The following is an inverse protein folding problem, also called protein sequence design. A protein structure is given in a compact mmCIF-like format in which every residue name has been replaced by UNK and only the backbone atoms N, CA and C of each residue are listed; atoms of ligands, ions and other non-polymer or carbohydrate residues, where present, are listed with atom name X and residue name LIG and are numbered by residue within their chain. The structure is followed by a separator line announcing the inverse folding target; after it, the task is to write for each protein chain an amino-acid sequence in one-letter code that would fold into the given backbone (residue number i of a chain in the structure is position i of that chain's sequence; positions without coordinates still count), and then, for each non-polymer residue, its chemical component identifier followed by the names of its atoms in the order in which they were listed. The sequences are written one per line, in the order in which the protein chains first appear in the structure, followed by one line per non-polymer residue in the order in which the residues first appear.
data_IF_962740639208
#
_entry.id   IF_962740639208
#
_cell.length_a   1.000
_cell.length_b   1.000
_cell.length_c   1.000
_cell.angle_alpha   90.00
_cell.angle_beta   90.00
_cell.angle_gamma   90.00
#
_symmetry.space_group_name_H-M   'P 1'
#
loop_
_entity.id
_entity.type
_entity.pdbx_description
1 polymer ?
2 non-polymer ?
3 water ?
#
# COMPACT_ATOMS: atom_id res chain seq x y z
N UNK A 4 7.90 18.33 -18.78
CA UNK A 4 7.36 16.95 -19.02
C UNK A 4 7.71 15.91 -17.91
N UNK A 5 8.98 15.54 -17.79
CA UNK A 5 9.51 15.06 -16.55
C UNK A 5 9.06 16.04 -15.46
N UNK A 6 9.14 17.35 -15.77
CA UNK A 6 8.81 18.36 -14.79
C UNK A 6 7.33 18.34 -14.47
N UNK A 7 6.49 18.23 -15.48
CA UNK A 7 5.08 18.32 -15.23
C UNK A 7 4.65 17.08 -14.38
N UNK A 8 5.02 15.89 -14.82
CA UNK A 8 4.63 14.67 -14.02
C UNK A 8 5.29 14.56 -12.66
N UNK A 9 6.56 14.94 -12.55
CA UNK A 9 7.12 14.98 -11.21
C UNK A 9 6.30 15.92 -10.30
N UNK A 10 5.92 17.13 -10.75
CA UNK A 10 5.08 18.06 -9.91
C UNK A 10 3.74 17.46 -9.49
N UNK A 11 3.08 16.81 -10.44
CA UNK A 11 1.80 16.13 -10.14
C UNK A 11 2.04 15.11 -9.03
N UNK A 12 3.11 14.32 -9.19
CA UNK A 12 3.38 13.31 -8.16
C UNK A 12 3.62 13.91 -6.80
N UNK A 13 4.41 14.99 -6.77
CA UNK A 13 4.73 15.60 -5.49
C UNK A 13 3.47 16.08 -4.78
N UNK A 14 2.59 16.70 -5.54
CA UNK A 14 1.38 17.31 -4.97
C UNK A 14 0.40 16.19 -4.53
N UNK A 15 0.33 15.14 -5.32
CA UNK A 15 -0.47 13.96 -4.89
C UNK A 15 0.05 13.30 -3.66
N UNK A 16 1.37 13.12 -3.55
CA UNK A 16 1.95 12.57 -2.40
C UNK A 16 1.60 13.44 -1.14
N UNK A 17 1.72 14.75 -1.30
CA UNK A 17 1.47 15.65 -0.14
C UNK A 17 0.04 15.49 0.40
N UNK A 18 -0.88 15.33 -0.54
CA UNK A 18 -2.30 15.09 -0.34
C UNK A 18 -2.68 13.67 0.15
N UNK A 19 -1.73 12.72 0.14
CA UNK A 19 -1.96 11.41 0.75
C UNK A 19 -2.50 10.44 -0.32
N UNK A 20 -2.55 10.90 -1.55
CA UNK A 20 -2.96 10.05 -2.73
C UNK A 20 -1.73 9.33 -3.25
N UNK A 21 -1.34 8.34 -2.49
CA UNK A 21 -0.13 7.64 -2.79
C UNK A 21 -0.22 6.85 -4.15
N UNK A 22 -1.36 6.24 -4.45
CA UNK A 22 -1.50 5.59 -5.80
C UNK A 22 -1.31 6.56 -6.94
N UNK A 23 -1.94 7.73 -6.85
CA UNK A 23 -1.68 8.78 -7.87
C UNK A 23 -0.25 9.27 -7.99
N UNK A 24 0.41 9.45 -6.85
CA UNK A 24 1.78 9.92 -6.78
C UNK A 24 2.62 8.89 -7.50
N UNK A 25 2.46 7.58 -7.18
CA UNK A 25 3.21 6.51 -7.83
C UNK A 25 2.99 6.46 -9.35
N UNK A 26 1.74 6.62 -9.76
CA UNK A 26 1.43 6.69 -11.19
C UNK A 26 2.19 7.79 -11.90
N UNK A 27 2.21 8.97 -11.32
CA UNK A 27 2.91 10.08 -11.91
C UNK A 27 4.44 9.85 -11.99
N UNK A 28 5.04 9.25 -10.94
CA UNK A 28 6.47 9.03 -10.93
C UNK A 28 6.86 7.93 -11.87
N UNK A 29 5.98 6.92 -11.99
CA UNK A 29 6.20 5.87 -12.93
C UNK A 29 6.17 6.41 -14.39
N UNK A 30 5.30 7.38 -14.62
CA UNK A 30 5.16 7.99 -15.97
C UNK A 30 6.49 8.74 -16.27
N UNK A 31 7.02 9.48 -15.30
CA UNK A 31 8.34 10.12 -15.43
C UNK A 31 9.39 9.11 -15.86
N UNK A 32 9.40 7.96 -15.16
CA UNK A 32 10.43 6.95 -15.32
C UNK A 32 10.29 6.13 -16.59
N UNK A 33 9.08 6.10 -17.16
CA UNK A 33 8.85 5.43 -18.46
C UNK A 33 9.68 6.15 -19.54
N UNK A 34 9.67 7.48 -19.48
CA UNK A 34 10.28 8.38 -20.43
C UNK A 34 11.75 8.65 -20.13
N UNK A 35 12.10 8.66 -18.83
CA UNK A 35 13.40 9.09 -18.34
C UNK A 35 13.79 8.16 -17.20
N UNK A 36 14.16 6.92 -17.54
CA UNK A 36 14.36 5.92 -16.49
C UNK A 36 15.52 6.14 -15.58
N UNK A 37 16.43 7.05 -15.94
CA UNK A 37 17.57 7.32 -15.11
C UNK A 37 17.44 8.59 -14.27
N UNK A 38 16.20 9.09 -14.11
CA UNK A 38 15.94 10.27 -13.33
C UNK A 38 16.10 9.89 -11.84
N UNK A 39 17.25 10.19 -11.27
CA UNK A 39 17.53 9.82 -9.89
C UNK A 39 16.61 10.53 -8.91
N UNK A 40 16.21 11.77 -9.19
CA UNK A 40 15.37 12.51 -8.25
C UNK A 40 14.00 11.78 -8.08
N UNK A 41 13.49 11.32 -9.23
CA UNK A 41 12.25 10.52 -9.30
C UNK A 41 12.36 9.14 -8.68
N UNK A 42 13.47 8.48 -8.92
CA UNK A 42 13.72 7.17 -8.29
C UNK A 42 13.69 7.28 -6.78
N UNK A 43 14.27 8.32 -6.21
CA UNK A 43 14.29 8.49 -4.76
C UNK A 43 12.89 8.82 -4.26
N UNK A 44 12.18 9.69 -4.96
CA UNK A 44 10.83 10.02 -4.55
C UNK A 44 9.89 8.84 -4.64
N UNK A 45 10.01 8.01 -5.70
CA UNK A 45 9.14 6.80 -5.82
C UNK A 45 9.47 5.84 -4.66
N UNK A 46 10.75 5.66 -4.40
CA UNK A 46 11.17 4.83 -3.25
C UNK A 46 10.56 5.34 -1.97
N UNK A 47 10.67 6.65 -1.72
CA UNK A 47 10.14 7.21 -0.48
C UNK A 47 8.60 7.04 -0.35
N UNK A 48 7.91 7.14 -1.49
CA UNK A 48 6.46 6.99 -1.52
C UNK A 48 6.08 5.56 -1.11
N UNK A 49 6.78 4.57 -1.65
CA UNK A 49 6.51 3.22 -1.26
C UNK A 49 6.84 3.02 0.22
N UNK A 50 7.87 3.68 0.76
CA UNK A 50 8.17 3.53 2.20
C UNK A 50 7.04 4.14 3.02
N UNK A 51 6.46 5.24 2.56
CA UNK A 51 5.36 5.94 3.23
C UNK A 51 4.16 5.00 3.45
N UNK A 52 3.93 4.12 2.49
CA UNK A 52 2.81 3.21 2.63
C UNK A 52 3.15 1.80 3.08
N UNK A 53 4.37 1.60 3.53
CA UNK A 53 4.82 0.43 4.17
C UNK A 53 5.10 -0.72 3.22
N UNK A 54 5.60 -0.40 2.04
CA UNK A 54 6.07 -1.39 1.06
C UNK A 54 7.53 -1.26 0.72
N UNK A 55 8.41 -1.55 1.68
CA UNK A 55 9.79 -1.59 1.41
C UNK A 55 10.19 -2.49 0.26
N UNK A 56 9.49 -3.61 0.02
CA UNK A 56 9.93 -4.43 -1.12
C UNK A 56 9.89 -3.68 -2.48
N UNK A 57 8.85 -2.89 -2.67
CA UNK A 57 8.71 -2.03 -3.86
C UNK A 57 9.66 -0.85 -3.83
N UNK A 58 9.86 -0.26 -2.64
CA UNK A 58 10.79 0.81 -2.52
C UNK A 58 12.18 0.40 -2.99
N UNK A 59 12.62 -0.75 -2.54
CA UNK A 59 13.96 -1.27 -2.83
C UNK A 59 14.18 -1.41 -4.36
N UNK A 60 13.13 -1.73 -5.12
CA UNK A 60 13.27 -1.82 -6.57
C UNK A 60 13.77 -0.49 -7.13
N UNK A 61 13.23 0.65 -6.67
CA UNK A 61 13.67 1.96 -7.10
C UNK A 61 15.00 2.38 -6.49
N UNK A 62 15.18 2.12 -5.21
CA UNK A 62 16.38 2.55 -4.50
C UNK A 62 17.58 1.74 -5.07
N UNK A 63 17.43 0.47 -5.43
CA UNK A 63 18.53 -0.30 -6.09
C UNK A 63 18.99 0.40 -7.40
N UNK A 64 18.02 0.81 -8.20
CA UNK A 64 18.30 1.52 -9.47
C UNK A 64 18.97 2.87 -9.20
N UNK A 65 18.50 3.60 -8.17
CA UNK A 65 19.10 4.85 -7.79
C UNK A 65 20.61 4.66 -7.50
N UNK A 66 20.96 3.68 -6.68
CA UNK A 66 22.35 3.60 -6.21
C UNK A 66 23.27 3.11 -7.32
N UNK A 67 22.74 2.41 -8.31
CA UNK A 67 23.51 2.10 -9.53
C UNK A 67 23.96 3.37 -10.22
N UNK A 68 23.12 4.38 -10.18
CA UNK A 68 23.34 5.60 -10.91
C UNK A 68 23.97 6.65 -10.03
N UNK A 69 23.81 6.58 -8.70
CA UNK A 69 24.26 7.61 -7.78
C UNK A 69 24.69 7.01 -6.45
N UNK A 70 26.00 7.04 -6.17
CA UNK A 70 26.54 6.46 -4.99
C UNK A 70 26.87 7.50 -3.93
N UNK A 71 26.28 8.69 -4.04
CA UNK A 71 26.71 9.82 -3.23
C UNK A 71 25.70 10.30 -2.16
N UNK A 72 24.53 9.62 -2.03
CA UNK A 72 23.47 10.13 -1.20
C UNK A 72 23.39 9.24 0.09
N UNK A 73 23.76 9.80 1.22
CA UNK A 73 23.70 9.06 2.49
C UNK A 73 22.25 8.61 2.76
N UNK A 74 21.33 9.51 2.49
CA UNK A 74 19.88 9.23 2.75
C UNK A 74 19.40 8.06 1.94
N UNK A 75 19.73 8.03 0.65
CA UNK A 75 19.31 6.90 -0.16
C UNK A 75 19.79 5.55 0.40
N UNK A 76 21.06 5.48 0.78
CA UNK A 76 21.62 4.32 1.41
C UNK A 76 20.91 4.00 2.74
N UNK A 77 20.60 5.02 3.53
CA UNK A 77 19.93 4.81 4.79
C UNK A 77 18.57 4.18 4.52
N UNK A 78 17.83 4.70 3.55
CA UNK A 78 16.50 4.22 3.29
C UNK A 78 16.58 2.83 2.72
N UNK A 79 17.53 2.59 1.83
CA UNK A 79 17.76 1.27 1.24
C UNK A 79 18.13 0.29 2.32
N UNK A 80 19.04 0.68 3.19
CA UNK A 80 19.41 -0.28 4.27
C UNK A 80 18.30 -0.52 5.28
N UNK A 81 17.60 0.53 5.66
CA UNK A 81 16.39 0.39 6.51
C UNK A 81 15.34 -0.55 5.89
N UNK A 82 15.10 -0.39 4.61
CA UNK A 82 14.16 -1.23 3.89
C UNK A 82 14.59 -2.70 3.85
N UNK A 83 15.88 -2.89 3.63
CA UNK A 83 16.44 -4.24 3.60
C UNK A 83 16.26 -4.91 4.94
N UNK A 84 16.41 -4.17 6.03
CA UNK A 84 16.15 -4.76 7.37
C UNK A 84 14.67 -5.14 7.46
N UNK A 85 13.78 -4.31 6.93
CA UNK A 85 12.33 -4.62 6.98
C UNK A 85 11.98 -5.89 6.24
N UNK A 86 12.70 -6.22 5.20
CA UNK A 86 12.40 -7.38 4.37
C UNK A 86 13.31 -8.59 4.70
N UNK A 87 14.01 -8.47 5.85
CA UNK A 87 14.81 -9.59 6.39
C UNK A 87 16.02 -9.91 5.52
N UNK A 88 16.62 -8.88 4.97
CA UNK A 88 17.85 -9.01 4.16
C UNK A 88 18.92 -8.26 4.96
N UNK A 89 19.49 -8.92 5.97
CA UNK A 89 20.26 -8.20 7.02
C UNK A 89 21.63 -7.84 6.55
N UNK A 90 22.28 -8.69 5.75
CA UNK A 90 23.56 -8.28 5.22
C UNK A 90 23.46 -7.16 4.21
N UNK A 91 22.39 -7.14 3.42
CA UNK A 91 22.24 -6.04 2.51
C UNK A 91 21.97 -4.76 3.33
N UNK A 92 21.31 -4.90 4.45
CA UNK A 92 20.98 -3.78 5.32
C UNK A 92 22.27 -3.18 5.86
N UNK A 93 23.11 -4.05 6.43
CA UNK A 93 24.44 -3.63 6.93
C UNK A 93 25.19 -2.93 5.83
N UNK A 94 25.30 -3.57 4.67
CA UNK A 94 26.13 -3.01 3.58
C UNK A 94 25.68 -1.58 3.25
N UNK A 95 24.37 -1.38 3.07
CA UNK A 95 23.85 -0.09 2.82
C UNK A 95 23.99 0.90 3.92
N UNK A 96 23.75 0.49 5.17
CA UNK A 96 23.86 1.42 6.27
C UNK A 96 25.32 1.86 6.46
N UNK A 97 26.25 0.93 6.24
CA UNK A 97 27.70 1.23 6.28
C UNK A 97 28.03 2.30 5.23
N UNK A 98 27.45 2.13 4.07
CA UNK A 98 27.65 3.12 3.03
C UNK A 98 27.10 4.45 3.40
N UNK A 99 25.93 4.48 4.06
CA UNK A 99 25.34 5.75 4.50
C UNK A 99 26.25 6.47 5.48
N UNK A 100 26.78 5.71 6.41
CA UNK A 100 27.61 6.22 7.48
C UNK A 100 28.95 6.70 6.88
N UNK A 101 29.45 5.95 5.91
CA UNK A 101 30.76 6.33 5.29
C UNK A 101 30.54 7.67 4.63
N UNK A 102 29.37 7.88 4.03
CA UNK A 102 29.03 9.13 3.39
C UNK A 102 28.67 10.24 4.36
N UNK A 103 28.25 9.93 5.58
CA UNK A 103 27.91 10.94 6.57
C UNK A 103 28.23 10.30 7.93
N UNK A 104 29.37 10.66 8.46
CA UNK A 104 29.91 9.95 9.66
C UNK A 104 29.26 10.42 10.94
N UNK A 105 28.40 11.40 10.86
CA UNK A 105 27.57 11.79 11.98
C UNK A 105 26.02 11.47 11.83
N UNK A 106 25.70 10.44 11.04
CA UNK A 106 24.33 10.19 10.66
C UNK A 106 23.73 9.31 11.76
N UNK A 107 23.18 9.95 12.77
CA UNK A 107 22.73 9.17 13.95
C UNK A 107 21.68 8.14 13.65
N UNK A 108 20.73 8.41 12.78
CA UNK A 108 19.72 7.43 12.44
C UNK A 108 20.28 6.16 11.83
N UNK A 109 21.30 6.32 11.03
CA UNK A 109 21.97 5.21 10.41
C UNK A 109 22.73 4.39 11.39
N UNK A 110 23.43 5.00 12.33
CA UNK A 110 24.18 4.23 13.31
C UNK A 110 23.16 3.45 14.18
N UNK A 111 22.05 4.10 14.55
CA UNK A 111 21.04 3.45 15.41
C UNK A 111 20.44 2.23 14.69
N UNK A 112 20.04 2.42 13.46
CA UNK A 112 19.51 1.31 12.66
C UNK A 112 20.53 0.18 12.51
N UNK A 113 21.81 0.52 12.27
CA UNK A 113 22.87 -0.45 12.10
C UNK A 113 23.02 -1.25 13.36
N UNK A 114 22.94 -0.56 14.48
CA UNK A 114 22.98 -1.24 15.76
C UNK A 114 21.80 -2.21 15.98
N UNK A 115 20.60 -1.78 15.56
CA UNK A 115 19.41 -2.62 15.65
C UNK A 115 19.63 -3.86 14.80
N UNK A 116 20.14 -3.70 13.60
CA UNK A 116 20.37 -4.83 12.70
C UNK A 116 21.41 -5.81 13.36
N UNK A 117 22.53 -5.31 13.83
CA UNK A 117 23.55 -6.16 14.48
C UNK A 117 23.01 -6.88 15.68
N UNK A 118 22.21 -6.19 16.49
CA UNK A 118 21.74 -6.85 17.69
C UNK A 118 20.77 -7.98 17.30
N UNK A 119 20.00 -7.76 16.25
CA UNK A 119 19.05 -8.77 15.77
C UNK A 119 19.72 -10.01 15.31
N UNK A 120 20.96 -9.90 14.93
CA UNK A 120 21.81 -11.00 14.47
C UNK A 120 22.62 -11.65 15.56
N UNK A 121 22.55 -11.11 16.78
CA UNK A 121 23.40 -11.58 17.83
C UNK A 121 24.78 -10.98 17.90
N UNK A 122 25.00 -9.95 17.11
CA UNK A 122 26.27 -9.33 17.04
C UNK A 122 26.29 -8.19 18.07
N UNK A 123 26.31 -8.57 19.34
CA UNK A 123 26.04 -7.57 20.40
C UNK A 123 27.13 -6.55 20.54
N UNK A 124 28.42 -6.94 20.38
CA UNK A 124 29.45 -5.93 20.48
C UNK A 124 29.45 -4.90 19.35
N UNK A 125 29.23 -5.35 18.15
CA UNK A 125 29.01 -4.42 17.03
C UNK A 125 27.83 -3.51 17.23
N UNK A 126 26.76 -4.07 17.79
CA UNK A 126 25.63 -3.23 18.10
C UNK A 126 25.95 -2.17 19.14
N UNK A 127 26.61 -2.55 20.23
CA UNK A 127 26.96 -1.60 21.25
C UNK A 127 27.83 -0.48 20.62
N UNK A 128 28.79 -0.82 19.77
CA UNK A 128 29.65 0.22 19.15
C UNK A 128 28.77 1.24 18.40
N UNK A 129 27.79 0.75 17.63
CA UNK A 129 26.93 1.63 16.82
C UNK A 129 26.03 2.45 17.74
N UNK A 130 25.48 1.83 18.78
CA UNK A 130 24.67 2.61 19.72
C UNK A 130 25.45 3.72 20.49
N UNK A 131 26.68 3.39 20.86
CA UNK A 131 27.57 4.32 21.54
C UNK A 131 27.79 5.53 20.61
N UNK A 132 27.96 5.25 19.33
CA UNK A 132 28.16 6.34 18.36
C UNK A 132 26.92 7.14 18.29
N UNK A 133 25.71 6.48 18.30
CA UNK A 133 24.44 7.16 18.30
C UNK A 133 24.33 8.13 19.45
N UNK A 134 24.68 7.68 20.64
CA UNK A 134 24.60 8.50 21.82
C UNK A 134 25.67 9.63 21.78
N UNK A 135 26.80 9.40 21.17
CA UNK A 135 27.84 10.48 21.06
C UNK A 135 27.30 11.63 20.23
N UNK A 136 26.42 11.35 19.28
CA UNK A 136 25.81 12.37 18.42
C UNK A 136 24.58 12.95 19.06
N UNK A 137 23.70 12.10 19.62
CA UNK A 137 22.44 12.52 20.23
C UNK A 137 22.36 11.93 21.65
N UNK A 138 23.06 12.57 22.59
CA UNK A 138 23.03 12.02 23.96
C UNK A 138 21.68 12.05 24.64
N UNK A 139 20.72 12.79 24.13
CA UNK A 139 19.36 12.77 24.66
C UNK A 139 18.42 11.66 24.16
N UNK A 140 18.91 10.85 23.23
CA UNK A 140 18.09 9.76 22.66
C UNK A 140 18.00 8.56 23.65
N UNK A 141 16.91 8.50 24.34
CA UNK A 141 16.73 7.57 25.47
C UNK A 141 16.79 6.10 25.01
N UNK A 142 16.18 5.78 23.90
CA UNK A 142 16.12 4.39 23.50
C UNK A 142 17.48 3.82 23.20
N UNK A 143 18.47 4.59 22.80
CA UNK A 143 19.78 4.07 22.57
C UNK A 143 20.38 3.49 23.83
N UNK A 144 20.18 4.17 24.93
CA UNK A 144 20.63 3.57 26.26
C UNK A 144 19.90 2.28 26.56
N UNK A 145 18.58 2.22 26.27
CA UNK A 145 17.84 0.98 26.50
C UNK A 145 18.41 -0.14 25.60
N UNK A 146 18.63 0.19 24.35
CA UNK A 146 19.14 -0.76 23.33
C UNK A 146 20.52 -1.29 23.73
N UNK A 147 21.39 -0.41 24.27
CA UNK A 147 22.66 -0.86 24.86
C UNK A 147 22.44 -1.87 25.97
N UNK A 148 21.51 -1.57 26.83
CA UNK A 148 21.16 -2.48 27.93
C UNK A 148 20.77 -3.85 27.40
N UNK A 149 19.95 -3.85 26.32
CA UNK A 149 19.46 -5.14 25.79
C UNK A 149 20.65 -5.93 25.20
N UNK A 150 21.53 -5.24 24.52
CA UNK A 150 22.74 -5.90 23.94
C UNK A 150 23.59 -6.52 25.02
N UNK A 151 23.80 -5.82 26.14
CA UNK A 151 24.52 -6.42 27.26
C UNK A 151 23.80 -7.62 27.85
N UNK A 152 22.47 -7.59 27.98
CA UNK A 152 21.73 -8.79 28.36
C UNK A 152 21.99 -9.93 27.36
N UNK A 153 22.07 -9.59 26.07
CA UNK A 153 22.33 -10.56 25.02
C UNK A 153 23.68 -11.27 25.22
N UNK A 154 24.63 -10.52 25.75
CA UNK A 154 25.99 -11.07 26.09
C UNK A 154 26.06 -11.80 27.40
N UNK A 155 24.99 -11.78 28.15
CA UNK A 155 24.93 -12.39 29.45
C UNK A 155 25.55 -11.55 30.53
N UNK A 156 25.67 -10.22 30.33
CA UNK A 156 26.26 -9.29 31.27
C UNK A 156 25.14 -8.42 31.88
N UNK A 157 24.42 -9.02 32.84
CA UNK A 157 23.19 -8.40 33.35
C UNK A 157 23.50 -7.17 34.18
N UNK A 158 24.61 -7.16 34.86
CA UNK A 158 24.94 -5.94 35.63
C UNK A 158 25.16 -4.73 34.75
N UNK A 159 25.87 -4.88 33.64
CA UNK A 159 26.08 -3.80 32.68
C UNK A 159 24.75 -3.43 32.01
N UNK A 160 23.89 -4.45 31.74
CA UNK A 160 22.58 -4.21 31.17
C UNK A 160 21.80 -3.28 32.06
N UNK A 161 21.74 -3.59 33.36
CA UNK A 161 20.92 -2.82 34.26
C UNK A 161 21.51 -1.44 34.48
N UNK A 162 22.81 -1.30 34.35
CA UNK A 162 23.45 0.01 34.40
C UNK A 162 22.89 0.92 33.29
N UNK A 163 22.71 0.37 32.07
CA UNK A 163 22.21 1.19 30.95
C UNK A 163 20.71 1.40 30.98
N UNK A 164 19.96 0.38 31.42
CA UNK A 164 18.54 0.61 31.69
C UNK A 164 18.29 1.74 32.68
N UNK A 165 19.14 1.76 33.74
CA UNK A 165 19.07 2.81 34.72
C UNK A 165 19.52 4.14 34.13
N UNK A 166 20.49 4.17 33.25
CA UNK A 166 20.91 5.42 32.59
C UNK A 166 19.75 6.00 31.82
N UNK A 167 19.02 5.15 31.10
CA UNK A 167 17.85 5.61 30.38
C UNK A 167 16.84 6.28 31.31
N UNK A 168 16.59 5.69 32.45
CA UNK A 168 15.63 6.26 33.38
C UNK A 168 16.18 7.61 33.90
N UNK A 169 17.50 7.64 34.13
CA UNK A 169 18.08 8.85 34.78
C UNK A 169 17.91 10.04 33.89
N UNK A 170 17.86 9.84 32.57
CA UNK A 170 17.70 10.96 31.60
C UNK A 170 16.39 11.77 31.77
N UNK A 171 15.37 11.13 32.29
CA UNK A 171 14.12 11.81 32.49
C UNK A 171 13.67 11.92 33.98
N UNK A 172 14.54 11.61 34.91
CA UNK A 172 14.19 11.56 36.28
C UNK A 172 13.79 12.95 36.83
N UNK A 173 14.50 14.00 36.40
CA UNK A 173 14.09 15.38 36.80
C UNK A 173 12.72 15.76 36.27
N UNK A 174 12.48 15.57 34.99
CA UNK A 174 11.21 15.86 34.37
C UNK A 174 10.11 15.06 35.06
N UNK A 175 10.40 13.78 35.35
CA UNK A 175 9.30 12.92 35.91
C UNK A 175 8.81 13.48 37.25
N UNK A 176 9.69 14.07 38.04
CA UNK A 176 9.34 14.63 39.34
C UNK A 176 8.88 16.03 39.28
N UNK A 177 9.56 16.86 38.49
CA UNK A 177 9.38 18.30 38.57
C UNK A 177 8.50 18.93 37.48
N UNK A 178 7.95 18.12 36.59
CA UNK A 178 6.98 18.58 35.61
C UNK A 178 5.64 17.89 35.71
N UNK A 179 4.58 18.50 35.13
CA UNK A 179 3.20 17.92 35.21
C UNK A 179 2.69 17.10 34.06
N UNK A 180 3.12 17.39 32.84
CA UNK A 180 2.56 16.60 31.70
C UNK A 180 3.55 15.53 31.18
N UNK A 181 3.53 14.34 31.76
CA UNK A 181 4.46 13.27 31.41
C UNK A 181 3.95 12.34 30.37
N UNK A 182 2.75 11.80 30.61
CA UNK A 182 2.28 10.71 29.81
C UNK A 182 1.80 11.24 28.43
N UNK A 183 1.90 10.43 27.35
CA UNK A 183 1.44 10.94 26.01
C UNK A 183 -0.02 11.40 26.02
N UNK A 184 -0.36 12.41 25.23
CA UNK A 184 -1.66 13.10 25.39
C UNK A 184 -2.81 12.25 24.80
N UNK B 1 12.51 -25.24 -7.32
CA UNK B 1 12.28 -26.70 -7.54
C UNK B 1 10.79 -27.01 -7.61
N UNK B 2 10.42 -28.27 -7.86
CA UNK B 2 9.01 -28.72 -7.88
C UNK B 2 8.03 -28.09 -6.87
N UNK B 3 8.52 -27.75 -5.68
CA UNK B 3 7.65 -27.22 -4.60
C UNK B 3 7.81 -25.70 -4.30
N UNK B 4 8.66 -24.98 -5.00
CA UNK B 4 8.85 -23.52 -4.79
C UNK B 4 7.48 -22.77 -4.85
N UNK B 5 6.70 -23.06 -5.87
CA UNK B 5 5.36 -22.42 -5.99
C UNK B 5 4.48 -22.70 -4.78
N UNK B 6 4.32 -23.97 -4.42
CA UNK B 6 3.47 -24.31 -3.30
C UNK B 6 3.89 -23.62 -1.99
N UNK B 7 5.19 -23.68 -1.72
CA UNK B 7 5.73 -23.12 -0.44
C UNK B 7 5.43 -21.64 -0.37
N UNK B 8 5.78 -20.92 -1.40
CA UNK B 8 5.70 -19.45 -1.30
C UNK B 8 4.24 -18.91 -1.54
N UNK B 9 3.42 -19.64 -2.26
CA UNK B 9 2.03 -19.28 -2.33
C UNK B 9 1.40 -19.39 -0.95
N UNK B 10 1.79 -20.43 -0.19
CA UNK B 10 1.33 -20.53 1.16
C UNK B 10 1.82 -19.43 2.07
N UNK B 11 3.11 -19.13 2.02
CA UNK B 11 3.66 -17.96 2.79
C UNK B 11 2.90 -16.67 2.47
N UNK B 12 2.70 -16.41 1.17
CA UNK B 12 1.97 -15.18 0.73
C UNK B 12 0.54 -15.16 1.28
N UNK B 13 -0.15 -16.25 1.10
CA UNK B 13 -1.53 -16.35 1.55
C UNK B 13 -1.67 -16.07 3.06
N UNK B 14 -0.79 -16.71 3.85
CA UNK B 14 -0.78 -16.55 5.28
C UNK B 14 -0.34 -15.17 5.74
N UNK B 15 0.62 -14.58 5.06
CA UNK B 15 0.96 -13.20 5.36
C UNK B 15 -0.18 -12.23 5.00
N UNK B 16 -0.86 -12.45 3.90
CA UNK B 16 -1.94 -11.54 3.47
C UNK B 16 -3.09 -11.54 4.50
N UNK B 17 -3.39 -12.73 4.98
CA UNK B 17 -4.42 -12.94 6.02
C UNK B 17 -4.04 -12.22 7.33
N UNK B 18 -2.77 -12.27 7.68
CA UNK B 18 -2.26 -11.58 8.86
C UNK B 18 -2.13 -10.03 8.68
N UNK B 19 -2.31 -9.51 7.48
CA UNK B 19 -2.19 -8.07 7.15
C UNK B 19 -0.74 -7.63 6.89
N UNK B 20 0.17 -8.58 6.68
CA UNK B 20 1.55 -8.27 6.28
C UNK B 20 1.59 -8.22 4.77
N UNK B 21 1.05 -7.15 4.17
CA UNK B 21 0.95 -7.05 2.76
C UNK B 21 2.32 -7.02 2.05
N UNK B 22 3.30 -6.34 2.66
CA UNK B 22 4.66 -6.28 2.05
C UNK B 22 5.25 -7.66 1.92
N UNK B 23 5.14 -8.42 3.00
CA UNK B 23 5.47 -9.80 2.96
C UNK B 23 4.76 -10.72 2.03
N UNK B 24 3.45 -10.52 1.92
CA UNK B 24 2.70 -11.30 0.98
C UNK B 24 3.14 -11.05 -0.47
N UNK B 25 3.33 -9.80 -0.77
CA UNK B 25 3.79 -9.36 -2.06
C UNK B 25 5.15 -9.94 -2.39
N UNK B 26 6.08 -9.94 -1.41
CA UNK B 26 7.39 -10.57 -1.61
C UNK B 26 7.27 -12.05 -1.92
N UNK B 27 6.41 -12.81 -1.20
CA UNK B 27 6.22 -14.22 -1.42
C UNK B 27 5.64 -14.46 -2.79
N UNK B 28 4.61 -13.68 -3.14
CA UNK B 28 4.03 -13.85 -4.47
C UNK B 28 4.98 -13.50 -5.60
N UNK B 29 5.76 -12.46 -5.44
CA UNK B 29 6.75 -12.07 -6.44
C UNK B 29 7.83 -13.16 -6.57
N UNK B 30 8.14 -13.87 -5.50
CA UNK B 30 9.13 -14.96 -5.56
C UNK B 30 8.58 -16.12 -6.37
N UNK B 31 7.27 -16.39 -6.18
CA UNK B 31 6.60 -17.39 -6.99
C UNK B 31 6.77 -17.07 -8.48
N UNK B 32 6.50 -15.82 -8.84
CA UNK B 32 6.39 -15.39 -10.19
C UNK B 32 7.75 -15.26 -10.86
N UNK B 33 8.80 -15.14 -10.08
CA UNK B 33 10.17 -15.12 -10.66
C UNK B 33 10.48 -16.44 -11.33
N UNK B 34 10.17 -17.54 -10.67
CA UNK B 34 10.37 -18.86 -11.18
C UNK B 34 9.22 -19.35 -12.07
N UNK B 35 7.99 -18.84 -11.89
CA UNK B 35 6.78 -19.39 -12.55
C UNK B 35 5.98 -18.14 -13.00
N UNK B 36 6.47 -17.43 -14.04
CA UNK B 36 5.84 -16.13 -14.38
C UNK B 36 4.43 -16.15 -14.89
N UNK B 37 3.96 -17.32 -15.31
CA UNK B 37 2.65 -17.43 -15.88
C UNK B 37 1.68 -18.12 -14.93
N UNK B 38 1.98 -18.09 -13.62
CA UNK B 38 1.13 -18.73 -12.64
C UNK B 38 -0.06 -17.77 -12.43
N UNK B 39 -1.18 -18.06 -13.06
CA UNK B 39 -2.31 -17.08 -13.01
C UNK B 39 -2.94 -17.03 -11.63
N UNK B 40 -2.87 -18.11 -10.82
CA UNK B 40 -3.39 -18.03 -9.44
C UNK B 40 -2.67 -16.94 -8.66
N UNK B 41 -1.36 -16.93 -8.82
CA UNK B 41 -0.54 -15.98 -8.07
C UNK B 41 -0.72 -14.57 -8.65
N UNK B 42 -0.81 -14.43 -9.96
CA UNK B 42 -1.05 -13.11 -10.52
C UNK B 42 -2.33 -12.50 -9.93
N UNK B 43 -3.38 -13.30 -9.89
CA UNK B 43 -4.67 -12.80 -9.29
C UNK B 43 -4.52 -12.42 -7.81
N UNK B 44 -3.83 -13.26 -7.02
CA UNK B 44 -3.58 -12.98 -5.63
C UNK B 44 -2.73 -11.76 -5.41
N UNK B 45 -1.71 -11.57 -6.24
CA UNK B 45 -0.87 -10.41 -6.09
C UNK B 45 -1.64 -9.13 -6.43
N UNK B 46 -2.43 -9.18 -7.49
CA UNK B 46 -3.41 -8.12 -7.79
C UNK B 46 -4.39 -7.76 -6.67
N UNK B 47 -4.96 -8.79 -6.08
CA UNK B 47 -5.88 -8.64 -4.93
C UNK B 47 -5.19 -8.01 -3.75
N UNK B 48 -3.90 -8.34 -3.57
CA UNK B 48 -3.13 -7.83 -2.47
C UNK B 48 -2.87 -6.34 -2.59
N UNK B 49 -2.47 -5.93 -3.79
CA UNK B 49 -2.30 -4.50 -4.09
C UNK B 49 -3.62 -3.80 -3.95
N UNK B 50 -4.71 -4.40 -4.36
CA UNK B 50 -6.06 -3.73 -4.08
C UNK B 50 -6.35 -3.53 -2.62
N UNK B 51 -5.99 -4.50 -1.82
CA UNK B 51 -6.22 -4.44 -0.37
C UNK B 51 -5.54 -3.22 0.23
N UNK B 52 -4.39 -2.83 -0.28
CA UNK B 52 -3.77 -1.67 0.29
C UNK B 52 -3.90 -0.40 -0.50
N UNK B 53 -4.83 -0.38 -1.41
CA UNK B 53 -5.13 0.88 -2.11
C UNK B 53 -4.20 1.26 -3.20
N UNK B 54 -3.58 0.26 -3.86
CA UNK B 54 -2.73 0.51 -4.99
C UNK B 54 -3.18 -0.15 -6.26
N UNK B 55 -4.29 0.39 -6.89
CA UNK B 55 -4.77 -0.19 -8.10
C UNK B 55 -3.79 -0.12 -9.23
N UNK B 56 -2.90 0.86 -9.21
CA UNK B 56 -1.95 0.96 -10.27
C UNK B 56 -1.03 -0.28 -10.38
N UNK B 57 -0.59 -0.73 -9.21
CA UNK B 57 0.22 -1.94 -9.11
C UNK B 57 -0.61 -3.19 -9.35
N UNK B 58 -1.85 -3.21 -8.86
CA UNK B 58 -2.71 -4.32 -9.16
C UNK B 58 -2.86 -4.56 -10.63
N UNK B 59 -3.15 -3.46 -11.37
CA UNK B 59 -3.33 -3.54 -12.81
C UNK B 59 -2.16 -4.18 -13.52
N UNK B 60 -0.95 -3.94 -13.05
CA UNK B 60 0.18 -4.62 -13.65
C UNK B 60 0.05 -6.12 -13.67
N UNK B 61 -0.35 -6.74 -12.53
CA UNK B 61 -0.52 -8.17 -12.51
C UNK B 61 -1.77 -8.64 -13.21
N UNK B 62 -2.87 -7.91 -13.05
CA UNK B 62 -4.13 -8.31 -13.69
C UNK B 62 -4.06 -8.20 -15.21
N UNK B 63 -3.31 -7.25 -15.74
CA UNK B 63 -3.13 -7.25 -17.22
C UNK B 63 -2.34 -8.48 -17.66
N UNK B 64 -1.33 -8.90 -16.87
CA UNK B 64 -0.66 -10.17 -17.22
C UNK B 64 -1.60 -11.35 -17.14
N UNK B 65 -2.44 -11.39 -16.09
CA UNK B 65 -3.45 -12.45 -15.93
C UNK B 65 -4.30 -12.60 -17.19
N UNK B 66 -4.84 -11.47 -17.67
CA UNK B 66 -5.82 -11.59 -18.75
C UNK B 66 -5.18 -11.85 -20.14
N UNK B 67 -3.89 -11.56 -20.32
CA UNK B 67 -3.08 -12.07 -21.48
C UNK B 67 -3.12 -13.61 -21.49
N UNK B 68 -3.00 -14.22 -20.33
CA UNK B 68 -2.90 -15.64 -20.19
C UNK B 68 -4.22 -16.35 -20.01
N UNK B 69 -5.24 -15.67 -19.50
CA UNK B 69 -6.48 -16.33 -19.19
C UNK B 69 -7.62 -15.29 -19.33
N UNK B 70 -8.48 -15.55 -20.27
CA UNK B 70 -9.59 -14.60 -20.55
C UNK B 70 -10.88 -15.15 -20.03
N UNK B 71 -10.85 -16.10 -19.10
CA UNK B 71 -12.06 -16.78 -18.64
C UNK B 71 -12.62 -16.41 -17.23
N UNK B 72 -11.96 -15.49 -16.54
CA UNK B 72 -12.29 -15.19 -15.16
C UNK B 72 -13.05 -13.87 -15.06
N UNK B 73 -14.34 -13.97 -14.79
CA UNK B 73 -15.11 -12.77 -14.59
C UNK B 73 -14.53 -11.96 -13.43
N UNK B 74 -14.12 -12.64 -12.34
CA UNK B 74 -13.53 -11.88 -11.24
C UNK B 74 -12.30 -11.05 -11.59
N UNK B 75 -11.35 -11.63 -12.36
CA UNK B 75 -10.17 -10.95 -12.78
C UNK B 75 -10.58 -9.68 -13.56
N UNK B 76 -11.57 -9.81 -14.44
CA UNK B 76 -11.97 -8.67 -15.23
C UNK B 76 -12.70 -7.64 -14.39
N UNK B 77 -13.45 -8.09 -13.40
CA UNK B 77 -14.14 -7.15 -12.50
C UNK B 77 -13.12 -6.33 -11.73
N UNK B 78 -12.09 -6.97 -11.21
CA UNK B 78 -11.11 -6.25 -10.43
C UNK B 78 -10.33 -5.37 -11.33
N UNK B 79 -9.97 -5.83 -12.52
CA UNK B 79 -9.23 -5.02 -13.48
C UNK B 79 -10.01 -3.77 -13.90
N UNK B 80 -11.27 -3.99 -14.15
CA UNK B 80 -12.13 -2.86 -14.49
C UNK B 80 -12.28 -1.84 -13.39
N UNK B 81 -12.58 -2.31 -12.19
CA UNK B 81 -12.71 -1.48 -11.05
C UNK B 81 -11.47 -0.72 -10.76
N UNK B 82 -10.33 -1.39 -10.85
CA UNK B 82 -9.07 -0.67 -10.69
C UNK B 82 -8.79 0.39 -11.73
N UNK B 83 -9.12 0.10 -12.97
CA UNK B 83 -8.98 1.11 -14.01
C UNK B 83 -9.86 2.35 -13.76
N UNK B 84 -11.07 2.15 -13.21
CA UNK B 84 -11.86 3.32 -12.86
C UNK B 84 -11.19 4.14 -11.74
N UNK B 85 -10.59 3.46 -10.80
CA UNK B 85 -9.93 4.14 -9.70
C UNK B 85 -8.76 4.97 -10.19
N UNK B 86 -8.08 4.62 -11.27
CA UNK B 86 -6.94 5.37 -11.80
C UNK B 86 -7.32 6.25 -13.02
N UNK B 87 -8.62 6.48 -13.14
CA UNK B 87 -9.14 7.38 -14.18
C UNK B 87 -8.85 6.92 -15.59
N UNK B 88 -8.99 5.61 -15.84
CA UNK B 88 -8.86 5.06 -17.11
C UNK B 88 -10.21 4.56 -17.47
N UNK B 89 -11.07 5.48 -17.98
CA UNK B 89 -12.52 5.15 -18.11
C UNK B 89 -12.78 4.10 -19.17
N UNK B 90 -12.20 4.17 -20.36
CA UNK B 90 -12.52 3.18 -21.35
C UNK B 90 -11.97 1.83 -20.97
N UNK B 91 -10.77 1.82 -20.37
CA UNK B 91 -10.22 0.52 -19.89
C UNK B 91 -11.13 -0.12 -18.85
N UNK B 92 -11.72 0.71 -18.03
CA UNK B 92 -12.74 0.26 -17.06
C UNK B 92 -13.96 -0.37 -17.69
N UNK B 93 -14.51 0.33 -18.69
CA UNK B 93 -15.69 -0.16 -19.40
C UNK B 93 -15.39 -1.46 -20.08
N UNK B 94 -14.26 -1.54 -20.80
CA UNK B 94 -13.89 -2.72 -21.55
C UNK B 94 -13.83 -3.94 -20.60
N UNK B 95 -13.12 -3.80 -19.51
CA UNK B 95 -12.97 -4.97 -18.60
C UNK B 95 -14.28 -5.35 -17.90
N UNK B 96 -15.04 -4.32 -17.49
CA UNK B 96 -16.32 -4.58 -16.82
C UNK B 96 -17.31 -5.27 -17.75
N UNK B 97 -17.28 -4.91 -19.02
CA UNK B 97 -18.18 -5.53 -19.95
C UNK B 97 -17.79 -7.03 -20.19
N UNK B 98 -16.49 -7.31 -20.18
CA UNK B 98 -16.02 -8.72 -20.22
C UNK B 98 -16.41 -9.50 -19.02
N UNK B 99 -16.37 -8.89 -17.82
CA UNK B 99 -16.84 -9.60 -16.61
C UNK B 99 -18.33 -9.98 -16.69
N UNK B 100 -19.11 -9.02 -17.19
CA UNK B 100 -20.56 -9.21 -17.37
C UNK B 100 -20.91 -10.24 -18.42
N UNK B 101 -20.07 -10.33 -19.49
CA UNK B 101 -20.25 -11.34 -20.50
C UNK B 101 -20.00 -12.74 -19.91
N UNK B 102 -19.01 -12.85 -19.08
CA UNK B 102 -18.65 -14.17 -18.46
C UNK B 102 -19.54 -14.59 -17.32
N UNK B 103 -20.08 -13.60 -16.60
CA UNK B 103 -21.01 -13.85 -15.48
C UNK B 103 -22.15 -12.81 -15.54
N UNK B 104 -23.22 -13.26 -16.17
CA UNK B 104 -24.33 -12.29 -16.45
C UNK B 104 -25.08 -11.89 -15.22
N UNK B 105 -24.85 -12.52 -14.07
CA UNK B 105 -25.50 -12.09 -12.82
C UNK B 105 -24.57 -11.38 -11.88
N UNK B 106 -23.45 -10.79 -12.41
CA UNK B 106 -22.43 -10.15 -11.65
C UNK B 106 -22.82 -8.71 -11.27
N UNK B 107 -23.61 -8.63 -10.22
CA UNK B 107 -24.24 -7.38 -9.87
C UNK B 107 -23.22 -6.31 -9.58
N UNK B 108 -22.15 -6.63 -8.91
CA UNK B 108 -21.14 -5.64 -8.59
C UNK B 108 -20.56 -5.02 -9.89
N UNK B 109 -20.40 -5.85 -10.93
CA UNK B 109 -19.86 -5.36 -12.18
C UNK B 109 -20.77 -4.45 -12.94
N UNK B 110 -22.06 -4.77 -12.98
CA UNK B 110 -23.00 -3.85 -13.56
C UNK B 110 -23.03 -2.53 -12.83
N UNK B 111 -22.91 -2.53 -11.50
CA UNK B 111 -22.96 -1.33 -10.69
C UNK B 111 -21.78 -0.46 -10.99
N UNK B 112 -20.60 -1.04 -10.97
CA UNK B 112 -19.40 -0.31 -11.31
C UNK B 112 -19.49 0.28 -12.73
N UNK B 113 -19.97 -0.50 -13.66
CA UNK B 113 -20.10 -0.03 -15.04
C UNK B 113 -21.01 1.21 -15.13
N UNK B 114 -22.10 1.12 -14.41
CA UNK B 114 -22.99 2.31 -14.27
C UNK B 114 -22.30 3.53 -13.72
N UNK B 115 -21.49 3.33 -12.67
CA UNK B 115 -20.71 4.45 -12.10
C UNK B 115 -19.80 5.10 -13.13
N UNK B 116 -19.15 4.27 -13.92
CA UNK B 116 -18.22 4.78 -14.94
C UNK B 116 -19.01 5.62 -15.95
N UNK B 117 -20.13 5.09 -16.42
CA UNK B 117 -20.93 5.81 -17.43
C UNK B 117 -21.42 7.09 -16.82
N UNK B 118 -21.86 7.03 -15.60
CA UNK B 118 -22.43 8.23 -14.97
C UNK B 118 -21.33 9.30 -14.86
N UNK B 119 -20.13 8.87 -14.57
CA UNK B 119 -18.96 9.76 -14.48
C UNK B 119 -18.67 10.49 -15.81
N UNK B 120 -19.10 9.96 -16.92
CA UNK B 120 -18.86 10.55 -18.24
C UNK B 120 -20.04 11.39 -18.69
N UNK B 121 -21.10 11.44 -17.90
CA UNK B 121 -22.36 12.05 -18.36
C UNK B 121 -23.23 11.16 -19.21
N UNK B 122 -22.88 9.89 -19.32
CA UNK B 122 -23.68 8.99 -20.15
C UNK B 122 -24.80 8.36 -19.31
N UNK B 123 -25.79 9.18 -18.97
CA UNK B 123 -26.82 8.78 -18.04
C UNK B 123 -27.67 7.62 -18.50
N UNK B 124 -28.04 7.57 -19.78
CA UNK B 124 -28.85 6.45 -20.29
C UNK B 124 -28.16 5.10 -20.14
N UNK B 125 -26.87 5.09 -20.49
CA UNK B 125 -26.11 3.85 -20.30
C UNK B 125 -25.90 3.53 -18.84
N UNK B 126 -25.79 4.55 -18.00
CA UNK B 126 -25.71 4.29 -16.57
C UNK B 126 -26.96 3.63 -16.05
N UNK B 127 -28.10 4.22 -16.40
CA UNK B 127 -29.36 3.70 -15.92
C UNK B 127 -29.57 2.27 -16.35
N UNK B 128 -29.24 1.94 -17.58
CA UNK B 128 -29.39 0.58 -18.05
C UNK B 128 -28.60 -0.38 -17.18
N UNK B 129 -27.38 0.02 -16.81
CA UNK B 129 -26.57 -0.83 -15.98
C UNK B 129 -27.07 -0.94 -14.58
N UNK B 130 -27.54 0.18 -14.02
CA UNK B 130 -28.10 0.13 -12.71
C UNK B 130 -29.36 -0.71 -12.61
N UNK B 131 -30.17 -0.66 -13.65
CA UNK B 131 -31.40 -1.48 -13.80
C UNK B 131 -31.07 -2.96 -13.69
N UNK B 132 -29.96 -3.32 -14.31
CA UNK B 132 -29.53 -4.72 -14.31
C UNK B 132 -29.06 -5.09 -12.93
N UNK B 133 -28.40 -4.20 -12.22
CA UNK B 133 -27.97 -4.42 -10.91
C UNK B 133 -29.18 -4.76 -10.00
N UNK B 134 -30.22 -3.94 -10.13
CA UNK B 134 -31.45 -4.10 -9.36
C UNK B 134 -32.18 -5.38 -9.68
N UNK B 135 -32.17 -5.78 -10.97
CA UNK B 135 -32.84 -7.05 -11.36
C UNK B 135 -32.21 -8.22 -10.62
N UNK B 136 -30.90 -8.19 -10.42
CA UNK B 136 -30.17 -9.26 -9.77
C UNK B 136 -30.25 -9.16 -8.27
N UNK B 137 -30.12 -7.95 -7.71
CA UNK B 137 -30.06 -7.69 -6.27
C UNK B 137 -31.08 -6.58 -5.92
N UNK B 138 -32.36 -6.94 -5.81
CA UNK B 138 -33.36 -5.88 -5.70
C UNK B 138 -33.28 -5.16 -4.38
N UNK B 139 -32.56 -5.74 -3.42
CA UNK B 139 -32.37 -5.12 -2.14
C UNK B 139 -31.17 -4.17 -2.07
N UNK B 140 -30.48 -3.96 -3.19
CA UNK B 140 -29.31 -3.09 -3.16
C UNK B 140 -29.76 -1.63 -3.34
N UNK B 141 -29.93 -0.98 -2.21
CA UNK B 141 -30.64 0.36 -2.13
C UNK B 141 -29.92 1.41 -2.94
N UNK B 142 -28.59 1.45 -2.92
CA UNK B 142 -27.94 2.52 -3.61
C UNK B 142 -28.16 2.57 -5.07
N UNK B 143 -28.42 1.42 -5.71
CA UNK B 143 -28.63 1.45 -7.14
C UNK B 143 -29.87 2.23 -7.49
N UNK B 144 -30.91 2.15 -6.66
CA UNK B 144 -32.12 2.94 -6.95
C UNK B 144 -31.80 4.44 -6.79
N UNK B 145 -31.05 4.79 -5.79
CA UNK B 145 -30.60 6.18 -5.63
C UNK B 145 -29.74 6.66 -6.81
N UNK B 146 -28.85 5.77 -7.29
CA UNK B 146 -28.05 6.09 -8.40
C UNK B 146 -28.87 6.35 -9.66
N UNK B 147 -29.92 5.58 -9.87
CA UNK B 147 -30.77 5.81 -11.03
C UNK B 147 -31.45 7.19 -10.87
N UNK B 148 -31.84 7.50 -9.65
CA UNK B 148 -32.42 8.77 -9.37
C UNK B 148 -31.52 9.94 -9.71
N UNK B 149 -30.28 9.79 -9.30
CA UNK B 149 -29.25 10.81 -9.63
C UNK B 149 -28.99 10.91 -11.12
N UNK B 150 -29.02 9.78 -11.84
CA UNK B 150 -28.83 9.84 -13.28
C UNK B 150 -29.96 10.53 -13.98
N UNK B 151 -31.22 10.26 -13.55
CA UNK B 151 -32.34 10.99 -14.08
C UNK B 151 -32.30 12.50 -13.74
N UNK B 152 -31.83 12.85 -12.56
CA UNK B 152 -31.60 14.29 -12.25
C UNK B 152 -30.57 14.90 -13.22
N UNK B 153 -29.51 14.17 -13.53
CA UNK B 153 -28.53 14.58 -14.53
C UNK B 153 -29.12 14.77 -15.92
N UNK B 154 -30.15 14.01 -16.28
CA UNK B 154 -30.90 14.19 -17.51
C UNK B 154 -31.93 15.32 -17.47
N UNK B 155 -32.08 15.94 -16.32
CA UNK B 155 -33.15 16.98 -16.15
C UNK B 155 -34.54 16.46 -15.94
N UNK B 156 -34.70 15.21 -15.52
CA UNK B 156 -36.03 14.54 -15.46
C UNK B 156 -36.28 14.35 -13.96
N UNK B 157 -36.71 15.40 -13.29
CA UNK B 157 -36.88 15.39 -11.83
C UNK B 157 -38.00 14.52 -11.37
N UNK B 158 -39.12 14.43 -12.13
CA UNK B 158 -40.18 13.57 -11.69
C UNK B 158 -39.72 12.08 -11.68
N UNK B 159 -38.98 11.71 -12.75
CA UNK B 159 -38.43 10.33 -12.79
C UNK B 159 -37.42 10.11 -11.70
N UNK B 160 -36.60 11.10 -11.40
CA UNK B 160 -35.60 10.98 -10.41
C UNK B 160 -36.27 10.71 -9.10
N UNK B 161 -37.29 11.52 -8.80
CA UNK B 161 -37.98 11.32 -7.52
C UNK B 161 -38.67 9.97 -7.38
N UNK B 162 -39.18 9.41 -8.46
CA UNK B 162 -39.75 8.08 -8.42
C UNK B 162 -38.73 7.09 -7.86
N UNK B 163 -37.48 7.20 -8.34
CA UNK B 163 -36.42 6.32 -7.92
C UNK B 163 -35.88 6.57 -6.52
N UNK B 164 -35.81 7.84 -6.10
CA UNK B 164 -35.47 8.11 -4.73
C UNK B 164 -36.51 7.54 -3.78
N UNK B 165 -37.79 7.60 -4.17
CA UNK B 165 -38.83 6.98 -3.40
C UNK B 165 -38.77 5.50 -3.41
N UNK B 166 -38.40 4.91 -4.53
CA UNK B 166 -38.31 3.44 -4.60
C UNK B 166 -37.22 2.95 -3.68
N UNK B 167 -36.11 3.70 -3.53
CA UNK B 167 -35.04 3.32 -2.64
C UNK B 167 -35.58 3.18 -1.23
N UNK B 168 -36.40 4.13 -0.79
CA UNK B 168 -37.02 4.06 0.52
C UNK B 168 -38.02 2.92 0.63
N UNK B 169 -38.81 2.72 -0.43
CA UNK B 169 -39.83 1.66 -0.46
C UNK B 169 -39.23 0.28 -0.17
N UNK B 170 -38.07 0.01 -0.72
CA UNK B 170 -37.42 -1.31 -0.57
C UNK B 170 -37.05 -1.64 0.86
N UNK B 171 -36.94 -0.64 1.76
CA UNK B 171 -36.70 -0.90 3.16
C UNK B 171 -37.85 -0.52 4.08
N UNK B 172 -38.99 -0.16 3.53
CA UNK B 172 -40.05 0.43 4.36
C UNK B 172 -40.71 -0.60 5.30
N UNK B 173 -40.79 -1.85 4.83
CA UNK B 173 -41.35 -2.88 5.68
C UNK B 173 -40.44 -3.14 6.89
N UNK B 174 -39.12 -3.23 6.70
CA UNK B 174 -38.19 -3.46 7.82
C UNK B 174 -38.26 -2.24 8.74
N UNK B 175 -38.34 -1.07 8.12
CA UNK B 175 -38.32 0.18 8.98
C UNK B 175 -39.47 0.21 9.97
N UNK B 176 -40.63 -0.27 9.52
CA UNK B 176 -41.87 -0.23 10.27
C UNK B 176 -41.99 -1.43 11.21
N UNK B 177 -41.64 -2.62 10.71
CA UNK B 177 -41.98 -3.88 11.40
C UNK B 177 -40.87 -4.57 12.13
N UNK B 178 -39.68 -4.02 12.05
CA UNK B 178 -38.55 -4.52 12.84
C UNK B 178 -38.01 -3.42 13.78
N UNK B 179 -37.24 -3.83 14.81
CA UNK B 179 -36.86 -2.93 15.92
C UNK B 179 -35.44 -2.35 15.82
N UNK B 180 -34.53 -3.09 15.25
CA UNK B 180 -33.14 -2.58 15.20
C UNK B 180 -32.90 -1.98 13.83
N UNK B 181 -32.84 -0.64 13.74
CA UNK B 181 -32.74 0.04 12.41
C UNK B 181 -31.39 0.73 12.21
N UNK B 182 -31.01 1.59 13.17
CA UNK B 182 -29.82 2.44 13.07
C UNK B 182 -28.53 1.59 13.39
N UNK B 183 -27.37 1.85 12.73
CA UNK B 183 -26.18 0.94 12.89
C UNK B 183 -25.61 0.77 14.32
X LIG C 1 23.12 -14.10 20.57
X LIG C 1 23.38 -13.84 21.98
X LIG C 1 24.00 -15.18 19.91
X LIG C 1 23.73 -15.91 18.69
X LIG C 1 24.15 -16.16 20.99
X LIG C 1 25.41 -15.68 21.30
X LIG D 1 -43.34 4.78 -0.54
X LIG D 1 -43.06 4.78 -1.92
X LIG D 1 -42.85 6.14 -0.01
X LIG D 1 -43.01 7.12 -1.06
X LIG D 1 -41.39 5.88 0.40
X LIG D 1 -41.30 5.15 1.66
#
# INVERSE_FOLDING_TARGET
MGETTTIYMDIGDKKRTKGDFDGAIRAYKKVLKADPNNVETLLKLGKTYMDIGLPNDAIESLKKFVVLDTTSAEAYYILGSANFMIDEKQAAIDALQRAIALNTVYADAYYKLGLVYDSMGEHDKAIEAYEKTISIKPGFIRAYQSIGLAYEGKGLRDEAVKYFKKALEKEEKKAKYELALVPR
MGETTTIYMDIGDKKRTKGDFDGAIRAYKKVLKADPNNVETLLKLGKTYMDIGLPNDAIESLKKFVVLDTTSAEAYYILGSANFMIDEKQAAIDALQRAIALNTVYADAYYKLGLVYDSMGEHDKAIEAYEKTISIKPGFIRAYQSIGLAYEGKGLRDEAVKYFKKALEKEEKKAKYELALVPR
GOL C1 O1 C2 O2 C3 O3
GOL C1 O1 C2 O2 C3 O3
#
